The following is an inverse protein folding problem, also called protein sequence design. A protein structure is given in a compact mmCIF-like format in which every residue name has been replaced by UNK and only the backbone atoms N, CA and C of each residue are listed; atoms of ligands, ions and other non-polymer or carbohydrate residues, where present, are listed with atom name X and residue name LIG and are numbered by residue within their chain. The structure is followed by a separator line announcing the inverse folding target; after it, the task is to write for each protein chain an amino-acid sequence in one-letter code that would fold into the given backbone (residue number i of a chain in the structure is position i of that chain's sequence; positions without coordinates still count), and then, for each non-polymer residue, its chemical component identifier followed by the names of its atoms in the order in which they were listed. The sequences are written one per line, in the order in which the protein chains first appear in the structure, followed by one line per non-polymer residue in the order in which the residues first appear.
data_IF_147535962091
#
_entry.id   IF_147535962091
#
_cell.length_a   1.000
_cell.length_b   1.000
_cell.length_c   1.000
_cell.angle_alpha   90.00
_cell.angle_beta   90.00
_cell.angle_gamma   90.00
#
_symmetry.space_group_name_H-M   'P 1'
#
loop_
_entity.id
_entity.type
_entity.pdbx_description
1 polymer ?
#
# COMPACT_ATOMS: atom_id res chain seq x y z
N UNK A 1 -4.49 -14.58 40.72
CA UNK A 1 -4.61 -14.18 42.16
C UNK A 1 -3.62 -13.55 42.92
N UNK A 2 -2.43 -14.58 42.90
CA UNK A 2 -1.27 -14.03 43.85
C UNK A 2 -0.27 -13.03 43.11
N UNK A 3 -0.47 -12.50 41.87
CA UNK A 3 0.07 -11.13 41.53
C UNK A 3 -0.89 -9.95 41.30
N UNK A 4 -2.07 -10.12 41.76
CA UNK A 4 -3.27 -9.05 42.50
C UNK A 4 -3.07 -8.64 43.35
N UNK A 5 -2.39 -10.08 44.66
CA UNK A 5 -2.20 -9.51 46.10
C UNK A 5 -1.05 -8.75 46.43
N UNK A 6 -0.25 -9.13 45.59
CA UNK A 6 1.19 -8.91 45.99
C UNK A 6 1.02 -7.30 45.63
N UNK A 7 0.33 -6.70 44.48
CA UNK A 7 0.25 -5.39 44.13
C UNK A 7 -0.79 -4.60 45.27
N UNK A 8 -1.50 -4.76 45.70
CA UNK A 8 -2.18 -4.62 46.79
C UNK A 8 -1.75 -4.26 48.03
N UNK A 9 -0.45 -5.10 48.01
CA UNK A 9 0.10 -5.07 49.47
C UNK A 9 1.97 -4.67 49.65
N UNK A 10 1.62 -3.56 48.25
CA UNK A 10 2.90 -2.89 47.69
C UNK A 10 2.65 -1.49 48.07
N UNK A 11 3.01 -0.76 48.80
CA UNK A 11 3.16 0.93 48.84
C UNK A 11 3.77 1.46 48.12
N UNK A 12 4.28 0.95 47.39
CA UNK A 12 5.31 1.69 46.31
C UNK A 12 5.64 1.38 44.70
N UNK A 13 5.59 1.34 44.04
CA UNK A 13 5.54 1.11 42.52
C UNK A 13 7.09 0.51 42.63
N UNK A 14 7.43 -0.95 42.66
CA UNK A 14 8.90 -1.36 42.58
C UNK A 14 9.54 -0.95 41.04
N UNK A 15 10.80 -0.40 41.04
CA UNK A 15 11.23 -0.17 40.10
C UNK A 15 11.47 -2.02 39.09
N UNK A 16 11.00 -1.80 37.83
CA UNK A 16 11.58 -2.65 37.26
C UNK A 16 13.42 -3.23 37.19
N UNK A 17 14.26 -4.17 38.32
CA UNK A 17 15.16 -4.29 38.34
C UNK A 17 15.55 -5.35 36.94
N UNK A 18 14.44 -5.86 36.43
CA UNK A 18 15.33 -7.07 35.55
C UNK A 18 16.59 -6.54 34.32
N UNK A 19 16.61 -5.25 34.11
CA UNK A 19 17.37 -4.87 33.87
C UNK A 19 18.97 -4.61 34.50
N UNK A 20 18.84 -4.50 35.83
CA UNK A 20 20.36 -4.53 36.52
C UNK A 20 20.54 -6.11 36.75
N UNK A 21 19.89 -7.06 36.82
CA UNK A 21 20.17 -8.37 37.00
C UNK A 21 21.10 -8.58 35.79
N UNK A 22 22.30 -8.54 36.42
CA UNK A 22 24.16 -9.03 35.66
C UNK A 22 23.88 -10.88 35.31
N UNK A 23 22.98 -11.68 35.43
CA UNK A 23 22.62 -12.69 34.53
C UNK A 23 23.05 -12.63 33.06
N UNK A 24 24.25 -13.27 32.95
CA UNK A 24 24.17 -13.66 31.49
C UNK A 24 24.06 -15.09 31.17
N UNK A 25 23.02 -15.80 30.42
CA UNK A 25 22.52 -16.72 29.97
C UNK A 25 23.94 -17.58 29.15
N UNK A 26 23.91 -18.94 29.76
CA UNK A 26 25.25 -19.80 29.00
C UNK A 26 25.17 -19.60 27.71
N UNK A 27 24.59 -19.39 26.82
CA UNK A 27 24.60 -19.71 25.54
C UNK A 27 24.45 -18.03 24.62
N UNK A 28 24.79 -17.09 25.49
CA UNK A 28 25.07 -15.84 25.27
C UNK A 28 26.34 -15.91 24.28
N UNK A 29 25.88 -15.47 22.97
CA UNK A 29 27.40 -15.21 21.80
C UNK A 29 28.82 -14.69 22.31
N UNK A 30 29.35 -14.85 22.73
CA UNK A 30 30.91 -14.52 22.46
C UNK A 30 30.92 -13.51 22.01
N UNK A 31 32.70 -12.34 22.65
CA UNK A 31 32.68 -11.26 21.54
C UNK A 31 33.81 -12.24 20.59
N UNK A 32 33.90 -13.26 21.10
CA UNK A 32 34.81 -13.90 19.63
C UNK A 32 33.42 -14.18 18.09
N UNK A 33 32.48 -14.71 18.71
CA UNK A 33 31.43 -15.04 17.70
C UNK A 33 30.87 -13.69 17.07
N UNK A 34 30.70 -13.20 17.99
CA UNK A 34 29.88 -11.18 17.68
C UNK A 34 31.55 -10.80 16.38
N UNK A 35 32.61 -10.55 16.61
CA UNK A 35 33.32 -10.19 15.45
C UNK A 35 33.29 -11.03 14.18
N UNK A 36 32.82 -12.06 14.40
CA UNK A 36 33.30 -13.18 12.98
C UNK A 36 32.01 -13.19 12.46
N UNK A 37 30.29 -12.50 13.00
CA UNK A 37 29.25 -12.52 12.55
C UNK A 37 29.38 -11.03 11.79
N UNK A 38 30.18 -10.18 12.38
CA UNK A 38 30.33 -8.59 11.63
C UNK A 38 31.23 -8.60 10.52
N UNK A 39 32.47 -9.82 10.73
CA UNK A 39 33.27 -10.16 9.92
C UNK A 39 32.88 -10.69 8.49
N UNK A 40 31.80 -11.60 8.86
CA UNK A 40 31.28 -12.27 7.40
C UNK A 40 30.33 -11.23 7.19
N UNK A 41 29.36 -10.73 8.06
CA UNK A 41 28.40 -9.58 7.28
C UNK A 41 28.75 -8.38 6.37
N UNK A 42 30.31 -8.36 7.10
CA UNK A 42 31.07 -7.16 5.71
C UNK A 42 32.23 -7.88 4.62
N UNK A 43 32.14 -8.98 4.82
CA UNK A 43 32.61 -9.27 3.50
C UNK A 43 32.20 -8.87 2.07
N UNK A 44 32.99 -8.79 1.11
CA UNK A 44 32.71 -8.79 -0.29
C UNK A 44 31.54 -9.37 -0.58
N UNK A 45 31.42 -10.79 -0.38
CA UNK A 45 30.51 -12.21 -0.88
C UNK A 45 29.29 -11.62 -0.29
N UNK A 46 29.02 -10.97 1.26
CA UNK A 46 27.99 -10.67 1.73
C UNK A 46 27.22 -9.62 2.37
N UNK A 47 28.09 -8.77 1.93
CA UNK A 47 28.25 -7.17 2.73
C UNK A 47 26.42 -6.26 1.94
N UNK A 48 26.23 -6.77 0.90
CA UNK A 48 24.84 -5.95 0.33
C UNK A 48 23.60 -6.92 0.55
N UNK A 49 24.11 -8.01 1.59
CA UNK A 49 22.62 -9.36 1.78
C UNK A 49 22.38 -9.00 3.11
N UNK A 50 20.97 -9.28 3.44
CA UNK A 50 20.67 -9.11 4.95
C UNK A 50 20.84 -10.58 5.67
N UNK A 51 21.14 -10.70 6.76
CA UNK A 51 20.88 -11.93 7.59
C UNK A 51 20.06 -12.64 6.93
N UNK A 52 18.70 -12.68 6.93
CA UNK A 52 17.83 -13.44 6.40
C UNK A 52 18.20 -14.34 4.94
N UNK A 53 19.56 -13.61 4.32
CA UNK A 53 19.98 -14.13 3.21
C UNK A 53 21.28 -14.70 3.82
N UNK A 54 22.22 -14.30 4.65
CA UNK A 54 23.25 -14.64 4.71
C UNK A 54 23.41 -15.84 5.18
N UNK A 55 22.13 -15.92 6.65
CA UNK A 55 22.43 -17.23 7.58
C UNK A 55 22.17 -18.58 6.23
N UNK A 56 20.83 -18.85 5.87
CA UNK A 56 20.92 -19.83 4.94
C UNK A 56 21.92 -20.28 3.71
N UNK A 57 23.08 -19.51 3.09
CA UNK A 57 23.76 -19.30 2.46
C UNK A 57 25.07 -20.19 3.33
N UNK A 58 25.16 -19.40 4.31
CA UNK A 58 26.15 -20.14 5.38
C UNK A 58 26.17 -21.79 5.55
N UNK A 59 24.70 -22.15 5.89
CA UNK A 59 24.63 -23.21 5.99
C UNK A 59 24.65 -23.89 4.98
N UNK A 60 24.17 -23.55 3.66
CA UNK A 60 24.40 -24.52 2.26
C UNK A 60 26.08 -24.58 2.38
N UNK A 61 26.84 -24.19 2.81
CA UNK A 61 28.63 -24.02 2.94
C UNK A 61 28.99 -25.06 4.11
N UNK A 62 27.75 -25.38 4.82
CA UNK A 62 28.37 -26.18 6.11
C UNK A 62 28.49 -25.61 7.34
N UNK A 63 28.28 -24.21 7.39
CA UNK A 63 28.88 -23.34 8.55
C UNK A 63 27.41 -22.63 9.15
N UNK A 64 27.55 -22.80 10.33
CA UNK A 64 26.42 -21.93 11.46
C UNK A 64 26.93 -21.58 12.62
N UNK A 65 27.07 -20.39 12.74
CA UNK A 65 27.41 -19.22 13.80
C UNK A 65 26.70 -19.54 14.52
N UNK A 66 25.57 -18.73 14.04
CA UNK A 66 24.46 -18.36 15.01
C UNK A 66 22.92 -18.49 14.14
N UNK A 67 22.01 -17.75 15.16
CA UNK A 67 20.16 -18.20 14.41
C UNK A 67 20.75 -16.98 13.41
N UNK A 68 19.83 -16.64 12.45
CA UNK A 68 19.23 -15.13 11.66
C UNK A 68 18.86 -13.77 13.02
N UNK A 69 18.36 -13.90 13.65
CA UNK A 69 17.40 -13.46 14.82
C UNK A 69 19.19 -13.12 15.76
N UNK A 70 19.76 -13.61 15.90
CA UNK A 70 21.39 -13.17 16.52
C UNK A 70 21.96 -12.19 15.23
N UNK A 71 22.28 -12.67 14.53
CA UNK A 71 22.90 -11.59 13.15
C UNK A 71 22.04 -10.46 13.41
N UNK A 72 20.51 -10.34 13.29
CA UNK A 72 20.24 -9.14 13.13
C UNK A 72 20.17 -8.09 14.98
N UNK A 73 20.26 -8.97 15.81
CA UNK A 73 21.19 -8.30 17.18
C UNK A 73 22.49 -7.98 16.93
N UNK A 74 23.39 -8.48 16.37
CA UNK A 74 24.67 -7.70 16.34
C UNK A 74 25.12 -6.57 15.49
N UNK A 75 24.14 -7.17 14.50
CA UNK A 75 24.26 -5.87 12.89
C UNK A 75 23.45 -4.50 13.56
N UNK A 76 22.35 -4.49 14.38
CA UNK A 76 21.90 -3.56 14.86
C UNK A 76 22.61 -3.12 16.00
N UNK A 77 23.69 -3.54 16.75
CA UNK A 77 24.25 -3.32 18.00
C UNK A 77 25.19 -2.14 17.29
N UNK A 78 25.97 -2.58 16.06
CA UNK A 78 26.81 -2.02 15.25
C UNK A 78 26.25 -1.34 14.47
N UNK A 79 25.10 -0.35 14.49
CA UNK A 79 24.68 0.35 13.70
C UNK A 79 24.55 0.02 11.78
N UNK A 80 24.53 -1.51 11.28
CA UNK A 80 24.95 -1.62 10.27
C UNK A 80 23.59 -2.69 9.64
N UNK A 81 22.51 -2.17 9.98
CA UNK A 81 21.26 -3.12 9.61
C UNK A 81 20.59 -2.21 8.24
N UNK A 82 21.17 -1.43 8.38
CA UNK A 82 20.23 0.19 7.74
C UNK A 82 20.82 0.20 6.05
N UNK A 83 20.22 -0.16 5.15
CA UNK A 83 21.22 -0.04 3.88
C UNK A 83 21.66 -0.95 3.31
N UNK A 84 21.55 -2.33 3.72
CA UNK A 84 22.70 -3.38 3.40
C UNK A 84 22.05 -4.08 1.56
N UNK A 85 20.27 -3.78 2.04
CA UNK A 85 20.17 -4.04 0.40
C UNK A 85 20.15 -3.15 -0.58
N UNK A 86 20.63 -1.73 -0.37
CA UNK A 86 20.62 -0.45 -1.22
C UNK A 86 21.79 0.31 -1.90
N UNK A 87 22.11 0.06 -2.75
CA UNK A 87 23.57 0.23 -3.25
C UNK A 87 23.26 1.88 -3.28
N UNK A 88 21.60 2.18 -3.55
CA UNK A 88 20.90 3.63 -3.81
C UNK A 88 20.69 4.26 -2.62
N UNK A 89 20.79 5.29 -2.31
CA UNK A 89 19.80 6.03 -0.97
C UNK A 89 18.98 6.06 -1.31
N UNK A 90 17.65 6.18 -0.36
CA UNK A 90 16.48 6.72 -1.08
C UNK A 90 16.30 7.96 -1.08
N UNK A 91 15.79 8.13 -2.46
CA UNK A 91 15.62 9.32 -2.90
C UNK A 91 14.67 9.96 -2.38
N UNK A 92 14.55 11.08 -1.87
CA UNK A 92 13.24 12.15 -1.20
C UNK A 92 12.59 12.21 -2.19
N UNK A 93 11.42 11.80 -2.00
CA UNK A 93 9.91 11.69 -2.79
C UNK A 93 9.81 12.94 -2.39
N UNK A 94 9.69 14.01 -3.37
CA UNK A 94 8.99 15.34 -2.87
C UNK A 94 7.32 15.00 -2.84
N UNK A 95 6.79 16.00 -2.15
CA UNK A 95 5.17 15.52 -2.38
C UNK A 95 4.80 16.17 -3.62
N UNK A 96 4.02 15.87 -4.63
CA UNK A 96 3.30 16.63 -5.25
C UNK A 96 2.64 17.53 -4.40
N UNK A 97 2.79 18.44 -5.65
CA UNK A 97 1.36 19.96 -4.96
C UNK A 97 0.05 19.40 -5.65
N UNK A 98 -0.49 19.54 -4.28
CA UNK A 98 -1.97 18.99 -4.23
C UNK A 98 -2.89 20.11 -5.02
N UNK A 99 -3.48 18.87 -6.15
CA UNK A 99 -4.35 19.65 -6.84
C UNK A 99 -5.87 20.23 -5.83
N UNK A 100 -6.37 20.92 -6.51
CA UNK A 100 -7.69 21.84 -5.79
C UNK A 100 -7.90 21.89 -6.73
N UNK A 101 -9.81 21.72 -6.64
CA UNK A 101 -10.52 22.35 -7.66
C UNK A 101 -11.63 23.67 -6.81
N UNK A 102 -11.89 24.54 -7.95
CA UNK A 102 -12.87 25.45 -7.17
C UNK A 102 -13.84 25.90 -8.08
N UNK A 103 -14.43 24.83 -8.59
CA UNK A 103 -15.34 24.90 -9.21
C UNK A 103 -15.65 23.38 -9.75
N UNK A 104 -16.72 22.77 -10.44
CA UNK A 104 -16.96 21.46 -11.12
C UNK A 104 -16.51 21.09 -12.38
N UNK A 105 -16.15 20.02 -12.70
CA UNK A 105 -15.48 19.69 -13.96
C UNK A 105 -13.71 20.42 -13.84
N UNK A 106 -13.37 20.62 -12.79
CA UNK A 106 -11.81 21.01 -13.05
C UNK A 106 -11.14 19.95 -12.80
N UNK A 107 -11.44 18.81 -11.92
CA UNK A 107 -10.66 18.27 -11.12
C UNK A 107 -11.50 16.60 -10.63
N UNK A 108 -11.23 15.78 -11.59
CA UNK A 108 -11.57 14.39 -11.33
C UNK A 108 -11.04 13.22 -10.77
N UNK A 109 -11.40 12.84 -9.57
CA UNK A 109 -10.80 11.66 -9.21
C UNK A 109 -11.28 10.34 -9.41
N UNK A 110 -10.65 9.26 -10.13
CA UNK A 110 -11.07 7.56 -10.57
C UNK A 110 -10.26 6.46 -9.94
N UNK A 111 -10.71 5.62 -9.33
CA UNK A 111 -9.95 4.54 -9.12
C UNK A 111 -10.73 3.73 -9.62
N UNK A 112 -10.72 2.09 -9.14
CA UNK A 112 -11.38 0.45 -9.38
C UNK A 112 -11.23 0.15 -7.85
N UNK A 113 -12.67 -0.27 -7.92
CA UNK A 113 -13.00 -1.15 -6.55
C UNK A 113 -13.31 -2.64 -7.18
N UNK A 114 -12.64 -3.77 -6.76
CA UNK A 114 -13.08 -4.79 -6.47
C UNK A 114 -14.50 -5.19 -5.93
N UNK A 115 -15.13 -5.97 -6.42
CA UNK A 115 -16.81 -6.51 -6.07
C UNK A 115 -16.26 -7.95 -6.42
N UNK A 116 -16.46 -8.84 -4.52
CA UNK A 116 -16.78 -10.16 -4.89
C UNK A 116 -17.56 -10.94 -5.73
N UNK A 117 -17.53 -12.09 -5.96
CA UNK A 117 -17.98 -12.45 -7.07
C UNK A 117 -18.49 -13.50 -5.87
N UNK A 118 -19.24 -14.67 -6.62
CA UNK A 118 -19.71 -16.22 -5.75
C UNK A 118 -18.20 -17.27 -5.94
N UNK A 119 -17.74 -16.77 -7.15
CA UNK A 119 -16.36 -17.59 -6.87
C UNK A 119 -15.15 -17.26 -6.32
N UNK A 120 -14.43 -17.76 -5.30
CA UNK A 120 -13.33 -17.08 -4.36
C UNK A 120 -12.24 -16.80 -5.50
N UNK A 121 -11.64 -15.43 -5.53
CA UNK A 121 -10.58 -15.19 -6.00
C UNK A 121 -10.87 -14.13 -7.50
N UNK A 122 -12.37 -14.42 -7.76
CA UNK A 122 -12.56 -13.79 -8.80
C UNK A 122 -13.38 -12.43 -8.13
N UNK A 123 -13.71 -11.27 -9.12
CA UNK A 123 -14.50 -10.02 -8.99
C UNK A 123 -14.85 -9.55 -9.79
N UNK A 124 -15.98 -8.59 -10.14
CA UNK A 124 -15.93 -7.92 -10.70
C UNK A 124 -15.62 -6.23 -10.43
N UNK A 125 -15.19 -5.19 -11.27
CA UNK A 125 -14.51 -4.65 -11.07
C UNK A 125 -15.25 -3.13 -11.44
N UNK A 126 -15.25 -2.11 -10.32
CA UNK A 126 -16.41 -1.14 -10.33
C UNK A 126 -15.36 -0.02 -10.62
N UNK A 127 -15.61 0.70 -11.77
CA UNK A 127 -14.88 2.08 -12.18
C UNK A 127 -15.84 3.05 -11.57
N UNK A 128 -14.61 3.71 -10.74
CA UNK A 128 -16.15 4.89 -10.49
C UNK A 128 -14.97 6.77 -11.04
N UNK A 129 -15.83 7.36 -11.15
CA UNK A 129 -15.02 8.59 -11.26
C UNK A 129 -15.76 9.84 -10.86
N UNK A 130 -15.21 10.61 -9.62
CA UNK A 130 -15.86 11.38 -8.78
C UNK A 130 -15.51 12.94 -9.16
N UNK A 131 -16.46 14.09 -9.26
CA UNK A 131 -15.74 15.60 -9.15
C UNK A 131 -15.29 15.48 -7.81
N UNK A 132 -14.40 16.17 -7.97
CA UNK A 132 -13.77 16.49 -6.39
C UNK A 132 -14.61 17.77 -5.54
N UNK A 133 -14.87 18.53 -6.50
CA UNK A 133 -15.41 20.01 -6.22
C UNK A 133 -16.73 19.83 -5.46
N UNK A 134 -17.58 19.20 -6.51
CA UNK A 134 -19.29 18.65 -5.82
C UNK A 134 -19.35 17.67 -5.05
N UNK A 135 -18.35 16.31 -5.38
CA UNK A 135 -18.55 15.22 -5.18
C UNK A 135 -19.80 14.23 -5.73
N UNK A 136 -20.03 15.01 -6.65
CA UNK A 136 -21.02 14.00 -8.07
C UNK A 136 -20.04 12.96 -8.34
N UNK A 137 -20.57 12.02 -8.44
CA UNK A 137 -20.65 10.46 -9.12
C UNK A 137 -20.40 11.38 -10.34
N UNK A 138 -19.93 11.48 -11.41
CA UNK A 138 -19.58 12.18 -12.90
C UNK A 138 -19.18 10.68 -14.08
N UNK A 139 -19.44 9.42 -13.38
CA UNK A 139 -19.43 8.02 -14.39
C UNK A 139 -19.30 7.50 -13.46
N UNK A 140 -19.82 5.85 -14.09
CA UNK A 140 -19.12 4.55 -13.24
C UNK A 140 -19.84 3.27 -13.97
N UNK A 141 -19.18 2.61 -14.26
CA UNK A 141 -19.33 1.50 -15.03
C UNK A 141 -18.83 0.05 -14.53
N UNK A 142 -19.59 -0.96 -14.43
CA UNK A 142 -19.14 -2.80 -13.60
C UNK A 142 -18.64 -3.38 -14.59
N UNK A 143 -17.63 -4.00 -14.66
CA UNK A 143 -16.51 -4.86 -15.71
C UNK A 143 -16.39 -6.34 -15.07
N UNK A 144 -16.26 -7.16 -16.38
CA UNK A 144 -15.28 -8.26 -15.63
C UNK A 144 -13.81 -8.42 -15.85
N UNK A 145 -13.36 -7.35 -16.27
CA UNK A 145 -11.88 -7.17 -16.00
C UNK A 145 -11.40 -5.90 -15.83
N UNK A 146 -9.90 -5.91 -15.59
CA UNK A 146 -9.53 -4.46 -15.72
C UNK A 146 -8.72 -3.94 -17.10
N UNK A 147 -9.06 -3.10 -17.85
CA UNK A 147 -8.67 -2.54 -18.80
C UNK A 147 -8.44 -1.60 -19.57
N UNK A 148 -7.32 -0.64 -19.96
CA UNK A 148 -6.99 0.69 -20.44
C UNK A 148 -8.45 1.27 -21.57
N UNK A 149 -8.35 0.29 -22.23
CA UNK A 149 -9.62 0.24 -23.74
C UNK A 149 -10.84 0.46 -22.59
N UNK A 150 -11.52 -0.30 -21.94
CA UNK A 150 -13.11 0.19 -21.12
C UNK A 150 -12.59 1.37 -20.31
N UNK A 151 -11.63 1.31 -19.60
CA UNK A 151 -11.67 3.04 -19.13
C UNK A 151 -11.35 4.00 -19.95
N UNK A 152 -10.78 3.92 -21.57
CA UNK A 152 -10.92 5.46 -21.98
C UNK A 152 -12.28 5.58 -22.75
N UNK A 153 -12.89 4.64 -22.57
CA UNK A 153 -14.72 4.53 -23.04
C UNK A 153 -15.01 5.52 -21.87
N UNK A 154 -15.38 4.73 -20.63
CA UNK A 154 -15.77 5.24 -20.11
C UNK A 154 -15.49 6.96 -19.27
N UNK A 155 -14.48 7.20 -19.68
CA UNK A 155 -13.85 8.63 -19.94
C UNK A 155 -14.43 9.61 -20.83
N UNK A 156 -14.52 8.60 -22.35
CA UNK A 156 -15.18 9.91 -23.31
C UNK A 156 -17.03 9.90 -23.18
N UNK A 157 -17.41 8.70 -22.34
CA UNK A 157 -18.65 8.98 -21.97
C UNK A 157 -18.95 9.45 -21.08
N UNK A 158 -18.16 10.20 -19.75
CA UNK A 158 -18.36 11.12 -18.97
C UNK A 158 -17.68 12.83 -19.62
N UNK A 159 -17.22 12.71 -20.57
CA UNK A 159 -16.69 13.89 -21.33
C UNK A 159 -17.84 14.07 -21.92
N UNK A 160 -18.11 13.71 -22.94
CA UNK A 160 -19.92 13.88 -23.46
C UNK A 160 -20.85 14.33 -22.57
N UNK A 161 -21.41 13.19 -21.37
CA UNK A 161 -22.20 13.51 -20.63
C UNK A 161 -22.64 15.37 -19.75
N UNK A 162 -21.20 15.03 -19.28
CA UNK A 162 -20.79 16.62 -18.59
C UNK A 162 -20.38 17.35 -19.03
N UNK A 163 -20.22 17.43 -20.82
CA UNK A 163 -20.15 18.57 -21.23
C UNK A 163 -18.34 19.05 -21.68
N UNK A 164 -17.75 18.10 -20.96
CA UNK A 164 -16.36 18.99 -20.66
C UNK A 164 -15.79 19.17 -22.04
N UNK A 165 -14.75 19.85 -21.90
CA UNK A 165 -14.05 20.87 -23.32
C UNK A 165 -12.81 20.32 -22.77
N UNK A 166 -11.81 20.72 -24.01
CA UNK A 166 -10.40 20.27 -24.03
C UNK A 166 -10.00 21.58 -22.74
N UNK A 167 -8.73 21.16 -22.64
CA UNK A 167 -8.46 21.63 -20.91
C UNK A 167 -8.56 22.00 -19.76
N UNK A 168 -10.24 21.97 -19.41
CA UNK A 168 -10.96 22.06 -18.67
C UNK A 168 -10.62 21.09 -17.18
N UNK A 169 -10.54 19.76 -17.55
CA UNK A 169 -10.33 18.56 -16.21
C UNK A 169 -8.87 18.26 -15.98
N UNK A 170 -8.59 18.06 -15.44
CA UNK A 170 -7.47 17.05 -14.71
C UNK A 170 -7.82 16.15 -14.05
N UNK A 171 -7.76 14.66 -14.97
CA UNK A 171 -7.95 13.27 -14.06
C UNK A 171 -6.96 12.92 -13.50
N UNK A 172 -7.38 12.88 -12.14
CA UNK A 172 -6.50 12.10 -10.94
C UNK A 172 -7.20 10.60 -10.95
N UNK A 173 -5.37 10.04 -10.53
CA UNK A 173 -5.83 8.75 -10.58
C UNK A 173 -4.46 7.67 -9.92
N UNK A 174 -4.79 6.55 -9.28
CA UNK A 174 -3.38 5.83 -9.04
C UNK A 174 -2.53 5.20 -10.32
N UNK A 175 -1.74 4.86 -9.69
CA UNK A 175 -0.41 3.84 -10.79
C UNK A 175 -0.84 2.30 -11.55
N UNK A 176 -2.09 2.30 -11.48
CA UNK A 176 -2.72 0.66 -11.96
C UNK A 176 -2.30 0.99 -13.07
N UNK A 177 -2.31 -0.11 -14.10
CA UNK A 177 -2.11 -0.45 -15.40
C UNK A 177 -3.06 0.14 -16.00
N UNK A 178 -4.71 -0.14 -15.80
CA UNK A 178 -5.89 0.43 -16.68
C UNK A 178 -5.69 1.97 -17.13
N UNK A 179 -4.77 2.49 -15.80
CA UNK A 179 -4.83 4.52 -15.98
C UNK A 179 -3.64 4.90 -16.60
N UNK A 180 -2.49 4.00 -16.54
CA UNK A 180 -0.93 4.36 -17.39
C UNK A 180 -0.91 3.84 -18.43
N UNK A 181 -2.34 2.79 -19.19
CA UNK A 181 -2.33 2.15 -20.53
C UNK A 181 -2.01 3.03 -21.53
N UNK A 182 -1.49 3.08 -22.69
CA UNK A 182 -1.15 3.87 -23.60
C UNK A 182 -2.71 3.98 -24.18
N UNK A 183 -3.69 2.96 -24.35
CA UNK A 183 -4.76 3.70 -25.01
C UNK A 183 -5.35 4.67 -24.29
N UNK A 184 -5.27 4.62 -22.82
CA UNK A 184 -6.16 5.53 -21.86
C UNK A 184 -5.21 7.13 -21.78
N UNK A 185 -3.87 7.13 -21.98
CA UNK A 185 -3.67 8.38 -22.06
C UNK A 185 -3.27 8.90 -23.37
N UNK A 186 -3.56 7.91 -24.23
CA UNK A 186 -3.56 8.68 -25.93
C UNK A 186 -4.98 8.97 -25.72
N UNK A 187 -6.31 8.88 -25.60
CA UNK A 187 -7.41 8.91 -25.18
C UNK A 187 -7.58 10.39 -24.20
N UNK A 188 -6.52 10.60 -22.71
CA UNK A 188 -6.71 12.19 -22.36
C UNK A 188 -5.94 12.94 -23.26
N UNK A 189 -5.27 12.66 -24.07
CA UNK A 189 -4.69 13.34 -24.86
C UNK A 189 -5.41 13.67 -25.66
N UNK A 190 -6.03 12.80 -26.33
CA UNK A 190 -6.97 13.46 -27.24
C UNK A 190 -8.64 14.18 -26.85
N UNK A 191 -8.85 13.87 -25.72
CA UNK A 191 -9.75 15.06 -24.76
C UNK A 191 -9.59 16.19 -24.27
N UNK A 192 -8.39 16.33 -24.52
CA UNK A 192 -7.29 17.20 -23.94
C UNK A 192 -7.36 17.60 -22.24
N UNK A 193 -7.60 16.37 -21.86
CA UNK A 193 -7.32 15.99 -20.12
C UNK A 193 -5.98 16.36 -19.74
N UNK A 194 -5.57 16.56 -18.88
CA UNK A 194 -4.11 16.52 -18.08
C UNK A 194 -4.37 15.24 -17.32
N UNK A 195 -3.18 14.28 -17.01
CA UNK A 195 -3.11 13.29 -16.51
C UNK A 195 -2.55 13.60 -15.30
N UNK A 196 -3.31 12.96 -13.99
CA UNK A 196 -2.17 12.91 -12.87
C UNK A 196 -2.03 11.38 -12.34
N UNK A 197 -1.08 11.80 -11.37
CA UNK A 197 -1.42 10.20 -11.05
C UNK A 197 -0.47 10.39 -9.24
N UNK A 198 -0.81 9.40 -8.86
CA UNK A 198 -0.10 9.12 -7.15
C UNK A 198 1.05 8.81 -7.11
N UNK A 199 1.95 9.06 -6.02
CA UNK A 199 3.02 8.61 -5.98
C UNK A 199 3.04 7.36 -5.95
N UNK A 200 3.92 6.47 -6.16
CA UNK A 200 4.01 4.91 -6.12
C UNK A 200 4.26 4.41 -4.83
N UNK A 201 3.24 3.64 -4.45
CA UNK A 201 2.98 2.93 -2.79
C UNK A 201 3.06 4.29 -1.87
N UNK A 202 2.29 5.18 -2.82
CA UNK A 202 1.55 6.00 -1.32
C UNK A 202 0.29 6.05 -1.42
N UNK A 203 -0.46 5.50 -0.81
CA UNK A 203 -2.60 4.95 -0.54
C UNK A 203 -2.64 6.60 -0.49
N UNK A 204 -2.51 7.39 0.36
CA UNK A 204 -3.04 8.61 0.69
C UNK A 204 -3.07 9.93 -0.76
N UNK A 205 -2.21 9.55 -1.52
CA UNK A 205 -2.61 10.78 -2.58
C UNK A 205 -3.73 10.83 -3.45
N UNK A 206 -4.70 9.59 -3.80
CA UNK A 206 -6.19 9.82 -3.82
C UNK A 206 -7.06 9.67 -2.72
N UNK A 207 -7.13 10.34 -2.20
CA UNK A 207 -8.06 10.21 -0.55
C UNK A 207 -9.26 10.48 -1.04
N UNK A 208 -9.74 11.28 -1.81
CA UNK A 208 -11.46 10.98 -2.56
C UNK A 208 -11.85 9.86 -2.92
N UNK A 209 -11.54 9.38 -4.03
CA UNK A 209 -11.62 7.48 -4.20
C UNK A 209 -12.02 7.14 -3.18
N UNK A 210 -10.31 6.84 -2.62
CA UNK A 210 -10.41 5.83 -1.29
C UNK A 210 -11.56 6.31 -0.38
N UNK A 211 -11.72 7.60 0.03
CA UNK A 211 -13.30 8.14 1.30
C UNK A 211 -14.38 7.17 0.58
N UNK A 212 -14.41 7.43 -0.77
CA UNK A 212 -15.80 7.04 -1.49
C UNK A 212 -16.30 5.60 -0.98
N UNK A 213 -14.93 4.80 -1.31
CA UNK A 213 -14.96 3.28 -1.49
C UNK A 213 -15.17 3.07 -0.27
N UNK A 214 -14.43 3.49 0.82
CA UNK A 214 -14.79 3.35 2.04
C UNK A 214 -16.14 3.49 2.68
N UNK A 215 -16.84 4.29 1.94
CA UNK A 215 -17.90 4.72 2.45
C UNK A 215 -19.21 3.55 1.96
N UNK A 216 -18.99 3.47 1.07
CA UNK A 216 -19.61 2.46 -0.20
C UNK A 216 -19.75 0.91 0.54
N UNK A 217 -18.61 0.35 0.74
CA UNK A 217 -18.23 -0.84 1.75
C UNK A 217 -18.51 -0.96 2.90
N UNK A 218 -19.01 0.19 3.78
CA UNK A 218 -19.33 0.22 4.90
C UNK A 218 -20.96 0.37 5.19
N UNK A 219 -21.54 0.77 3.92
CA UNK A 219 -22.90 1.19 4.45
C UNK A 219 -24.08 -0.42 4.86
N UNK A 220 -24.85 0.09 5.42
CA UNK A 220 -25.60 -0.89 6.02
C UNK A 220 -26.41 -1.74 4.59
N UNK A 221 -26.76 -1.10 3.29
CA UNK A 221 -27.11 -2.08 2.40
C UNK A 221 -26.14 -2.67 1.69
N UNK A 222 -24.84 -2.59 2.12
CA UNK A 222 -23.62 -3.45 1.04
C UNK A 222 -24.11 -4.63 1.29
N UNK A 223 -24.06 -5.75 0.23
CA UNK A 223 -24.34 -7.16 0.15
C UNK A 223 -23.62 -7.80 0.96
N UNK A 224 -24.49 -8.71 1.78
CA UNK A 224 -23.91 -9.45 2.54
C UNK A 224 -23.34 -10.74 1.67
N UNK A 225 -24.13 -11.03 0.81
CA UNK A 225 -23.28 -12.17 -0.10
C UNK A 225 -22.73 -11.56 -1.24
N UNK A 226 -21.53 -12.55 -2.06
CA UNK A 226 -21.21 -11.80 -3.17
C UNK A 226 -21.92 -12.02 -4.19
N UNK A 227 -22.01 -11.17 -5.46
CA UNK A 227 -22.64 -10.70 -6.17
C UNK A 227 -22.17 -12.14 -7.56
N UNK A 228 -23.34 -12.75 -7.54
CA UNK A 228 -24.01 -13.93 -8.45
C UNK A 228 -23.75 -13.63 -10.00
N UNK A 229 -23.91 -12.50 -10.56
CA UNK A 229 -23.62 -11.92 -12.05
C UNK A 229 -23.29 -10.51 -11.58
N UNK A 230 -23.02 -10.22 -12.90
CA UNK A 230 -22.76 -8.46 -13.33
C UNK A 230 -23.70 -8.13 -13.73
N UNK A 231 -24.73 -7.77 -14.09
CA UNK A 231 -26.27 -7.37 -13.86
C UNK A 231 -26.45 -7.58 -12.67
N UNK A 232 -26.66 -7.99 -12.21
CA UNK A 232 -26.67 -7.81 -9.98
C UNK A 232 -25.95 -6.74 -9.39
N UNK A 233 -24.33 -6.78 -9.89
CA UNK A 233 -23.42 -5.60 -9.44
C UNK A 233 -23.75 -4.76 -9.89
N UNK A 234 -24.34 -4.27 -11.51
CA UNK A 234 -24.49 -3.26 -11.96
C UNK A 234 -25.78 -2.50 -11.33
N UNK A 235 -26.61 -3.17 -10.80
CA UNK A 235 -28.27 -2.86 -10.20
C UNK A 235 -27.68 -2.55 -9.11
N UNK A 236 -26.79 -2.79 -8.27
CA UNK A 236 -26.42 -2.43 -6.86
C UNK A 236 -25.66 -1.24 -7.09
N UNK A 237 -24.88 -1.33 -8.21
CA UNK A 237 -24.37 0.26 -8.37
C UNK A 237 -25.24 1.73 -8.76
N UNK A 238 -26.10 1.37 -9.82
CA UNK A 238 -27.11 1.76 -10.34
C UNK A 238 -27.94 2.37 -8.88
N UNK A 239 -28.47 1.89 -7.94
CA UNK A 239 -29.46 2.19 -7.00
C UNK A 239 -28.61 2.64 -6.11
N UNK A 240 -27.20 2.81 -5.91
CA UNK A 240 -26.26 3.43 -4.82
C UNK A 240 -26.11 4.86 -5.65
N UNK A 241 -26.04 5.17 -7.09
CA UNK A 241 -25.42 6.28 -7.27
C UNK A 241 -26.44 7.33 -7.86
#
# INVERSE_FOLDING_TARGET
LRTAQRWREGQSVRADLRSERGYQPKHRLTDAERNEILAIANSDEFGHLPPSQIVPRLADQGRYIASESSFYRVLKAAYQIKHRRSERPPQPRTKPKALAATAPNQLYSWDISYLPTTVKGQFFYLYLVLDVFSRKIVGWQVFEEESSQLSSQLIRDICHSEGVVAQQVTLHSDNGSPMKGATMLATLQQLGMAASFSRPAVSNDNPYSESLFKTLKYRPDYPLKPFEDLPQARKWVADLV
#
